data_IF_983981968526
#
_entry.id   IF_983981968526
#
_cell.length_a   1.000
_cell.length_b   1.000
_cell.length_c   1.000
_cell.angle_alpha   90.00
_cell.angle_beta   90.00
_cell.angle_gamma   90.00
#
_symmetry.space_group_name_H-M   'P 1'
#
loop_
_entity.id
_entity.type
_entity.pdbx_description
1 polymer ?
#
# COMPACT_ATOMS: atom_id res chain seq x y z
N UNK A 1 -4.23 11.04 25.95
CA UNK A 1 -3.74 10.45 25.09
C UNK A 1 -3.41 10.66 23.82
N UNK A 2 -3.61 11.70 22.90
CA UNK A 2 -3.13 11.73 21.91
C UNK A 2 -1.48 12.01 21.56
N UNK A 3 -1.25 12.66 22.41
CA UNK A 3 0.10 12.62 22.38
C UNK A 3 1.23 11.52 22.46
N UNK A 4 0.51 10.20 23.12
CA UNK A 4 0.95 9.21 23.30
C UNK A 4 0.85 8.50 21.94
N UNK A 5 -0.30 8.58 21.05
CA UNK A 5 -0.78 7.87 19.73
C UNK A 5 0.13 8.45 18.83
N UNK A 6 0.51 9.98 19.06
CA UNK A 6 0.49 10.78 17.46
C UNK A 6 2.13 9.40 17.04
N UNK A 7 3.01 8.95 17.58
CA UNK A 7 4.06 8.63 16.71
C UNK A 7 3.53 7.34 15.74
N UNK A 8 2.33 6.71 15.93
CA UNK A 8 2.14 5.45 15.44
C UNK A 8 0.69 5.47 15.24
N UNK A 9 0.22 6.71 14.28
CA UNK A 9 -1.56 6.91 14.13
C UNK A 9 -1.10 7.95 12.86
N UNK A 10 -1.51 7.99 11.50
CA UNK A 10 -1.81 9.18 11.09
C UNK A 10 -2.27 10.49 10.97
N UNK A 11 -2.57 10.66 12.25
CA UNK A 11 -3.57 11.65 13.01
C UNK A 11 -4.16 11.03 14.45
N UNK A 12 -3.61 12.00 15.34
CA UNK A 12 -3.68 11.56 16.83
C UNK A 12 -4.57 12.67 17.08
N UNK A 13 -5.00 12.92 17.96
CA UNK A 13 -6.70 14.09 18.10
C UNK A 13 -7.18 14.11 19.52
N UNK A 14 -7.33 15.17 20.25
CA UNK A 14 -8.98 15.23 21.67
C UNK A 14 -9.62 16.61 20.38
N UNK A 15 -10.42 16.11 20.38
CA UNK A 15 -11.71 17.40 20.06
C UNK A 15 -11.95 17.83 21.23
N UNK A 16 -11.70 19.12 20.86
CA UNK A 16 -12.18 19.89 22.92
C UNK A 16 -13.30 20.75 22.77
N UNK A 17 -14.01 20.92 21.55
CA UNK A 17 -15.15 21.42 21.42
C UNK A 17 -16.29 20.57 20.63
N UNK A 18 -17.87 20.56 21.22
CA UNK A 18 -18.82 19.30 20.60
C UNK A 18 -18.94 19.56 18.90
N UNK A 19 -19.07 20.66 18.32
CA UNK A 19 -19.41 20.75 16.75
C UNK A 19 -18.56 20.30 16.44
N UNK A 20 -17.12 20.44 16.37
CA UNK A 20 -16.24 19.49 15.70
C UNK A 20 -16.38 18.19 15.48
N UNK A 21 -16.95 17.54 16.15
CA UNK A 21 -16.99 16.03 16.23
C UNK A 21 -16.96 15.60 15.11
N UNK A 22 -18.36 15.47 13.99
CA UNK A 22 -18.38 15.33 12.93
C UNK A 22 -17.53 15.74 11.67
N UNK A 23 -16.93 16.77 11.65
CA UNK A 23 -15.62 16.95 11.17
C UNK A 23 -14.44 16.71 11.57
N UNK A 24 -14.45 16.01 12.85
CA UNK A 24 -13.29 15.30 12.90
C UNK A 24 -12.83 14.14 12.30
N UNK A 25 -14.17 13.58 12.62
CA UNK A 25 -14.78 12.28 11.69
C UNK A 25 -14.52 11.82 10.37
N UNK A 26 -15.12 12.83 9.83
CA UNK A 26 -14.90 13.71 8.21
C UNK A 26 -13.61 13.22 7.70
N UNK A 27 -12.58 14.40 8.50
CA UNK A 27 -11.59 14.35 7.96
C UNK A 27 -10.71 13.17 8.74
N UNK A 28 -10.74 12.51 9.98
CA UNK A 28 -10.35 10.74 9.88
C UNK A 28 -10.88 9.97 8.91
N UNK A 29 -11.93 9.93 8.35
CA UNK A 29 -12.08 8.86 7.14
C UNK A 29 -11.30 9.70 6.08
N UNK A 30 -11.00 11.36 5.41
CA UNK A 30 -10.32 11.48 4.33
C UNK A 30 -9.03 10.60 4.68
N UNK A 31 -8.12 10.72 5.70
CA UNK A 31 -6.75 10.64 6.25
C UNK A 31 -6.59 9.15 6.09
N UNK A 32 -7.84 7.98 6.68
CA UNK A 32 -7.48 6.48 6.23
C UNK A 32 -7.37 6.40 5.06
N UNK A 33 -8.17 6.73 3.77
CA UNK A 33 -8.28 6.41 2.70
C UNK A 33 -7.36 7.22 2.11
N UNK A 34 -6.89 8.38 2.18
CA UNK A 34 -5.90 9.02 1.02
C UNK A 34 -4.25 8.71 1.56
N UNK A 35 -4.16 8.65 -0.10
CA UNK A 35 -2.12 8.04 0.02
C UNK A 35 -2.23 6.60 0.32
N UNK A 36 -0.81 6.31 1.33
CA UNK A 36 -0.90 5.79 1.98
C UNK A 36 -2.11 5.10 3.24
N UNK A 37 -2.88 4.24 3.30
CA UNK A 37 -3.78 4.12 4.48
C UNK A 37 -3.14 3.80 5.83
N UNK A 38 -3.67 4.22 7.10
CA UNK A 38 -2.93 4.36 8.42
C UNK A 38 -4.09 4.72 9.25
N UNK A 39 -4.18 4.43 10.71
CA UNK A 39 -5.06 4.55 11.88
C UNK A 39 -5.15 5.92 12.23
N UNK A 40 -6.05 6.35 12.82
CA UNK A 40 -6.44 7.56 13.59
C UNK A 40 -6.80 7.30 14.37
N UNK A 41 -6.58 7.92 15.61
CA UNK A 41 -7.15 8.27 16.82
C UNK A 41 -7.73 9.32 17.24
N UNK A 42 -9.02 9.54 17.22
CA UNK A 42 -9.61 10.66 17.84
C UNK A 42 -10.34 10.66 19.66
N UNK A 43 -9.96 11.71 20.38
CA UNK A 43 -9.92 11.36 22.14
C UNK A 43 -11.35 12.16 21.95
N UNK A 44 -12.07 11.46 22.81
CA UNK A 44 -13.45 12.75 22.95
C UNK A 44 -13.70 12.88 24.19
N UNK A 45 -13.60 13.98 24.76
CA UNK A 45 -13.76 14.21 25.89
C UNK A 45 -14.86 13.90 26.79
N UNK A 46 -15.79 13.58 28.20
CA UNK A 46 -17.33 13.22 28.30
C UNK A 46 -18.03 14.52 27.94
N UNK A 47 -18.00 15.72 28.24
CA UNK A 47 -18.29 16.71 28.18
C UNK A 47 -18.90 17.04 26.76
N UNK A 48 -17.81 17.01 26.04
CA UNK A 48 -17.96 16.81 24.13
C UNK A 48 -18.62 16.37 23.90
N UNK A 49 -18.69 14.40 23.96
CA UNK A 49 -19.63 13.92 24.00
C UNK A 49 -21.09 14.17 24.26
N UNK A 50 -21.49 14.61 25.12
CA UNK A 50 -23.18 15.05 26.12
C UNK A 50 -23.55 16.28 25.56
N UNK A 51 -22.71 17.49 24.86
CA UNK A 51 -23.58 18.49 24.60
C UNK A 51 -23.86 18.46 23.37
N UNK A 52 -25.44 19.40 23.27
CA UNK A 52 -25.89 19.20 22.34
C UNK A 52 -25.31 20.08 21.03
N UNK A 53 -25.48 19.81 20.07
CA UNK A 53 -25.04 20.64 18.52
C UNK A 53 -25.93 20.59 17.34
N UNK A 54 -26.24 21.54 17.28
CA UNK A 54 -27.09 21.90 15.42
C UNK A 54 -26.15 20.96 14.46
N UNK A 55 -27.09 20.30 14.10
CA UNK A 55 -26.19 19.14 12.80
C UNK A 55 -26.87 18.84 11.97
N UNK A 56 -27.44 19.40 10.84
CA UNK A 56 -27.50 19.21 9.56
C UNK A 56 -27.21 17.87 9.00
N UNK A 57 -27.27 16.64 9.06
CA UNK A 57 -27.19 15.28 8.29
C UNK A 57 -27.21 15.38 6.97
N UNK A 58 -28.28 16.00 6.07
CA UNK A 58 -28.36 16.38 4.95
C UNK A 58 -27.44 17.58 3.94
N UNK A 59 -26.89 18.01 4.87
CA UNK A 59 -25.88 18.65 4.35
C UNK A 59 -24.35 18.06 4.37
N UNK A 60 -24.00 16.68 4.92
CA UNK A 60 -22.58 16.35 5.05
C UNK A 60 -22.49 15.38 3.74
N UNK A 61 -21.17 15.66 3.48
CA UNK A 61 -20.60 15.02 2.26
C UNK A 61 -18.82 14.23 2.55
N UNK A 62 -18.77 13.40 2.39
CA UNK A 62 -17.45 12.41 2.74
C UNK A 62 -16.73 13.48 1.81
N UNK A 63 -15.38 13.88 2.42
CA UNK A 63 -14.32 14.47 1.42
C UNK A 63 -13.85 13.50 0.85
N UNK A 64 -13.57 13.70 -0.82
CA UNK A 64 -12.93 12.46 -1.54
C UNK A 64 -11.42 12.23 -1.27
N UNK A 65 -11.02 11.57 -1.15
CA UNK A 65 -9.42 10.69 -0.60
C UNK A 65 -8.89 10.79 -2.13
N UNK A 66 -7.60 11.86 -1.67
CA UNK A 66 -6.65 12.00 -2.30
C UNK A 66 -5.47 11.03 -2.72
N UNK A 67 -5.74 10.17 -4.07
CA UNK A 67 -4.81 9.17 -4.35
C UNK A 67 -3.93 9.79 -5.40
N UNK A 68 -2.46 9.80 -5.61
CA UNK A 68 -1.25 10.57 -6.46
C UNK A 68 -1.45 9.05 -7.80
N UNK A 69 -1.53 9.53 -8.96
CA UNK A 69 -1.79 8.92 -9.83
C UNK A 69 -0.05 8.66 -10.97
N UNK A 70 0.55 7.93 -11.31
CA UNK A 70 1.66 7.93 -12.71
C UNK A 70 1.17 8.72 -13.51
N UNK A 71 2.11 9.55 -14.29
CA UNK A 71 1.36 10.24 -15.74
C UNK A 71 1.80 9.33 -16.39
N UNK A 72 1.33 9.42 -18.09
CA UNK A 72 1.57 8.57 -19.22
C UNK A 72 3.05 8.48 -19.12
N UNK A 73 3.80 9.60 -19.19
CA UNK A 73 5.06 9.88 -19.69
C UNK A 73 5.96 9.09 -18.41
N UNK A 74 5.60 8.97 -17.03
CA UNK A 74 6.17 7.83 -16.26
C UNK A 74 6.25 6.45 -16.63
N UNK A 75 4.64 6.30 -16.86
CA UNK A 75 4.42 5.06 -17.34
C UNK A 75 5.29 4.52 -18.73
N UNK A 76 5.50 4.99 -19.36
CA UNK A 76 6.13 4.56 -20.96
C UNK A 76 7.57 4.62 -20.53
N UNK A 77 8.21 5.47 -19.68
CA UNK A 77 9.37 5.67 -19.22
C UNK A 77 9.36 4.06 -18.53
N UNK A 78 9.00 3.87 -17.34
CA UNK A 78 8.96 2.47 -16.43
C UNK A 78 9.16 1.25 -17.37
N UNK A 79 7.61 0.97 -18.65
CA UNK A 79 7.53 0.31 -19.51
C UNK A 79 9.06 0.23 -20.76
N UNK A 80 9.83 1.16 -20.97
CA UNK A 80 10.61 0.89 -21.97
C UNK A 80 12.08 0.06 -20.84
N UNK A 81 12.27 0.48 -19.71
CA UNK A 81 13.16 0.19 -18.45
C UNK A 81 13.21 -2.03 -18.59
N UNK A 82 11.44 -1.88 -18.39
CA UNK A 82 11.11 -3.38 -18.77
C UNK A 82 11.34 -3.83 -19.74
N UNK A 83 10.75 -3.58 -20.68
CA UNK A 83 11.30 -4.19 -22.10
C UNK A 83 12.33 -4.34 -22.77
N UNK A 84 13.59 -3.32 -22.10
CA UNK A 84 14.55 -3.36 -22.23
C UNK A 84 15.65 -4.62 -21.46
N UNK A 85 14.84 -4.91 -20.31
CA UNK A 85 15.43 -6.13 -19.76
C UNK A 85 15.58 -7.51 -20.32
N UNK A 86 16.29 -8.16 -20.06
CA UNK A 86 16.73 -9.64 -20.95
C UNK A 86 15.79 -10.66 -19.87
N UNK A 87 16.31 -10.36 -18.39
CA UNK A 87 15.18 -11.16 -16.99
C UNK A 87 14.57 -10.31 -16.50
N UNK A 88 13.45 -10.07 -16.47
CA UNK A 88 12.90 -8.92 -15.99
C UNK A 88 12.18 -9.47 -14.72
N UNK A 89 11.71 -9.15 -13.81
CA UNK A 89 10.94 -9.77 -12.68
C UNK A 89 10.09 -8.53 -11.85
N UNK A 90 8.45 -9.33 -11.67
CA UNK A 90 7.87 -8.20 -10.98
C UNK A 90 7.86 -8.57 -9.30
N UNK A 91 7.74 -7.41 -8.41
CA UNK A 91 7.93 -7.44 -7.17
C UNK A 91 6.45 -6.84 -6.76
N UNK A 92 5.66 -8.15 -5.87
CA UNK A 92 4.00 -7.37 -5.97
C UNK A 92 4.16 -7.11 -4.45
N UNK A 93 3.55 -5.88 -4.15
CA UNK A 93 3.55 -5.56 -2.53
C UNK A 93 2.13 -5.55 -2.44
N UNK A 94 2.02 -5.87 -0.86
CA UNK A 94 0.68 -5.62 -0.22
C UNK A 94 -0.20 -3.93 -0.67
N UNK A 95 0.52 -3.32 -1.40
CA UNK A 95 -0.34 -1.75 -1.59
C UNK A 95 -0.62 -2.23 -2.98
N UNK A 96 -0.84 -3.45 -3.35
CA UNK A 96 -1.87 -4.04 -4.51
C UNK A 96 -3.03 -4.54 -3.89
N UNK A 97 -2.62 -5.64 -3.08
CA UNK A 97 -4.23 -5.72 -2.15
C UNK A 97 -4.81 -4.66 -1.48
N UNK A 98 -4.28 -3.47 -1.62
CA UNK A 98 -4.83 -2.42 -0.92
C UNK A 98 -5.37 -1.23 -1.52
N UNK A 99 -4.70 -1.13 -3.43
CA UNK A 99 -5.30 -0.76 -3.91
C UNK A 99 -6.43 -1.60 -4.63
N UNK A 100 -7.01 -3.07 -4.20
CA UNK A 100 -8.23 -3.76 -4.87
C UNK A 100 -7.35 -3.90 -6.40
N UNK A 101 -6.10 -4.37 -6.50
CA UNK A 101 -5.48 -4.14 -8.15
C UNK A 101 -4.88 -5.76 -8.25
N UNK A 102 -5.45 -6.54 -7.69
CA UNK A 102 -5.03 -8.24 -7.91
C UNK A 102 -4.98 -8.47 -9.77
N UNK A 103 -6.36 -7.96 -9.89
CA UNK A 103 -6.88 -8.87 -11.36
C UNK A 103 -5.83 -7.64 -12.72
N UNK A 104 -5.70 -6.58 -12.22
CA UNK A 104 -4.74 -5.57 -13.19
C UNK A 104 -3.40 -6.02 -13.04
N UNK A 105 -2.67 -6.26 -11.51
CA UNK A 105 -1.61 -7.15 -11.58
C UNK A 105 -0.80 -8.25 -12.45
N UNK A 106 -2.65 -9.33 -12.69
CA UNK A 106 -2.40 -10.95 -13.34
C UNK A 106 -2.02 -10.14 -14.31
N UNK A 107 -3.14 -9.45 -14.90
CA UNK A 107 -3.46 -8.71 -16.34
C UNK A 107 -2.73 -8.20 -17.27
N UNK A 108 -1.50 -7.36 -16.33
CA UNK A 108 -0.03 -6.96 -16.66
C UNK A 108 1.27 -8.05 -16.97
N UNK A 109 0.96 -8.83 -15.56
CA UNK A 109 1.58 -9.92 -15.92
C UNK A 109 2.18 -11.05 -16.95
N UNK A 110 0.48 -11.06 -17.29
CA UNK A 110 0.40 -12.24 -18.50
C UNK A 110 0.60 -11.60 -19.99
N UNK A 111 0.30 -9.84 -20.08
CA UNK A 111 0.14 -9.63 -21.22
C UNK A 111 2.14 -8.93 -21.59
N UNK A 112 2.37 -8.76 -20.10
CA UNK A 112 4.20 -8.26 -20.51
C UNK A 112 4.94 -9.93 -20.23
N UNK A 113 4.63 -11.20 -19.59
CA UNK A 113 5.14 -12.29 -20.04
C UNK A 113 5.94 -12.29 -19.03
N UNK A 114 6.13 -11.61 -17.62
CA UNK A 114 7.22 -11.23 -17.05
C UNK A 114 6.68 -12.04 -15.60
N UNK A 115 7.60 -13.07 -14.49
CA UNK A 115 7.15 -13.30 -13.49
C UNK A 115 7.36 -12.19 -12.45
N UNK A 116 6.13 -12.84 -11.25
CA UNK A 116 5.86 -12.12 -10.39
C UNK A 116 6.39 -13.12 -8.92
N UNK A 117 7.26 -12.25 -8.20
CA UNK A 117 7.40 -12.51 -6.97
C UNK A 117 6.52 -11.59 -5.88
N UNK A 118 5.73 -12.18 -5.02
CA UNK A 118 4.78 -11.51 -4.21
C UNK A 118 6.07 -11.21 -2.90
N UNK A 119 5.56 -10.18 -2.16
CA UNK A 119 5.75 -10.04 -1.19
C UNK A 119 5.37 -10.89 -0.24
N UNK A 120 5.42 -11.06 1.11
CA UNK A 120 4.35 -11.78 2.26
C UNK A 120 3.35 -10.86 2.21
N UNK A 121 3.72 -9.45 2.55
CA UNK A 121 2.16 -8.97 2.14
C UNK A 121 1.19 -8.45 0.69
N UNK A 122 1.68 -9.19 0.07
CA UNK A 122 1.11 -9.09 -1.44
C UNK A 122 1.21 -10.87 -1.85
N UNK A 123 1.06 -11.20 -1.00
CA UNK A 123 1.14 -12.47 -0.75
C UNK A 123 -0.65 -13.34 -1.07
N UNK A 124 -1.26 -13.82 -2.62
CA UNK A 124 -2.49 -13.72 -2.88
C UNK A 124 -3.03 -12.89 -3.61
N UNK A 125 -1.61 -11.78 -4.36
CA UNK A 125 -2.15 -10.81 -5.35
C UNK A 125 -2.11 -11.54 -6.76
N UNK A 126 -1.75 -12.95 -6.95
CA UNK A 126 -1.28 -13.49 -7.90
C UNK A 126 -1.84 -15.05 -7.36
N UNK A 127 -2.66 -16.11 -7.79
CA UNK A 127 -2.67 -17.19 -7.43
C UNK A 127 -1.68 -18.16 -7.20
N UNK A 128 -1.20 -19.24 -6.47
CA UNK A 128 0.27 -19.76 -6.14
C UNK A 128 0.32 -20.67 -7.58
N UNK A 129 -1.16 -21.11 -8.02
CA UNK A 129 -0.48 -22.09 -9.26
C UNK A 129 -0.87 -21.33 -10.46
N UNK A 130 -0.97 -20.10 -10.93
CA UNK A 130 -0.63 -19.39 -11.64
C UNK A 130 0.86 -19.41 -12.36
N UNK A 131 0.90 -19.78 -13.62
CA UNK A 131 2.21 -20.15 -14.27
C UNK A 131 3.34 -19.17 -14.01
N UNK A 132 3.36 -18.05 -14.03
CA UNK A 132 3.89 -16.39 -13.45
C UNK A 132 4.30 -16.64 -12.15
N UNK A 133 3.94 -17.03 -11.28
CA UNK A 133 4.01 -17.28 -9.66
C UNK A 133 5.52 -17.62 -9.75
N UNK A 134 6.66 -16.91 -9.61
CA UNK A 134 7.82 -17.40 -9.27
C UNK A 134 8.05 -17.72 -7.65
N UNK A 135 7.23 -17.75 -7.08
CA UNK A 135 7.85 -17.86 -5.46
C UNK A 135 7.43 -16.57 -4.12
N UNK A 136 8.26 -17.01 -3.25
CA UNK A 136 8.53 -15.83 -2.66
C UNK A 136 10.06 -15.29 -2.44
N UNK A 137 10.58 -14.22 -2.02
CA UNK A 137 11.69 -14.13 -1.66
C UNK A 137 11.76 -13.42 -0.41
N UNK A 138 13.03 -13.78 0.13
CA UNK A 138 13.95 -13.20 1.65
C UNK A 138 14.82 -14.09 2.59
N UNK A 139 14.99 -13.61 3.88
CA UNK A 139 15.67 -14.31 4.50
C UNK A 139 14.39 -15.73 5.56
N UNK A 140 13.39 -15.99 5.24
CA UNK A 140 12.67 -16.32 6.31
C UNK A 140 11.33 -17.41 5.59
N UNK A 141 10.57 -16.37 5.23
CA UNK A 141 9.55 -16.82 4.63
C UNK A 141 9.30 -16.10 3.08
N UNK A 142 10.50 -17.61 2.35
CA UNK A 142 10.72 -17.62 1.16
C UNK A 142 10.94 -18.88 0.60
N UNK A 143 11.04 -18.91 -1.05
CA UNK A 143 11.36 -20.14 -1.45
C UNK A 143 12.26 -20.03 -1.51
N UNK A 144 13.51 -21.43 -1.93
CA UNK A 144 14.80 -21.58 -2.41
C UNK A 144 14.57 -20.84 -3.68
N UNK A 145 13.60 -21.32 -4.87
CA UNK A 145 13.75 -21.17 -6.73
C UNK A 145 13.14 -19.73 -6.34
N UNK A 146 12.54 -18.95 -5.32
CA UNK A 146 12.09 -17.50 -5.29
C UNK A 146 13.45 -16.65 -5.26
N UNK A 147 13.90 -16.78 -4.10
CA UNK A 147 15.70 -16.44 -3.95
C UNK A 147 16.52 -16.38 -5.43
N UNK A 148 16.64 -17.67 -5.84
CA UNK A 148 17.56 -17.74 -7.29
C UNK A 148 16.92 -16.97 -8.17
N UNK A 149 15.54 -17.02 -8.55
CA UNK A 149 14.87 -16.02 -9.39
C UNK A 149 15.30 -14.89 -9.08
N UNK A 150 14.83 -14.13 -7.83
CA UNK A 150 15.23 -12.71 -7.66
C UNK A 150 16.81 -12.42 -7.90
N UNK A 151 17.33 -13.47 -7.94
CA UNK A 151 19.50 -12.87 -7.92
C UNK A 151 19.87 -13.13 -9.43
N UNK A 152 18.92 -13.71 -9.83
CA UNK A 152 19.17 -13.68 -11.54
C UNK A 152 18.56 -12.75 -12.50
N UNK A 153 17.62 -11.73 -11.80
CA UNK A 153 16.77 -11.20 -12.64
C UNK A 153 17.58 -9.64 -12.75
N UNK A 154 18.18 -9.32 -14.20
CA UNK A 154 18.51 -8.39 -14.52
C UNK A 154 17.65 -6.46 -13.95
N UNK A 155 16.81 -6.59 -14.27
CA UNK A 155 15.71 -5.76 -13.67
C UNK A 155 14.93 -6.13 -12.81
N UNK A 156 14.36 -4.92 -11.70
CA UNK A 156 13.33 -5.57 -10.69
C UNK A 156 11.92 -4.66 -10.34
N UNK A 157 11.00 -4.86 -10.77
CA UNK A 157 9.49 -3.75 -10.85
C UNK A 157 9.20 -4.13 -9.61
N UNK A 158 9.44 -3.33 -8.62
CA UNK A 158 8.60 -3.00 -7.39
C UNK A 158 7.09 -2.50 -7.78
N UNK A 159 6.18 -2.72 -7.14
CA UNK A 159 5.01 -2.65 -7.48
C UNK A 159 3.88 -2.75 -6.16
N UNK A 160 3.86 -1.50 -5.29
CA UNK A 160 3.46 -1.47 -3.89
C UNK A 160 3.71 -2.01 -2.96
N UNK A 161 5.26 -2.08 -3.29
CA UNK A 161 6.24 -3.00 -1.95
C UNK A 161 6.99 -1.85 -1.25
N UNK A 162 7.33 -2.52 -0.33
CA UNK A 162 8.51 -1.45 0.42
C UNK A 162 9.86 -2.55 -0.15
N UNK A 163 11.01 -2.10 0.05
CA UNK A 163 12.32 -3.22 0.25
C UNK A 163 12.33 -3.24 2.04
N UNK A 164 11.79 -4.00 2.02
CA UNK A 164 11.60 -4.56 3.20
C UNK A 164 13.38 -5.37 4.03
N UNK A 165 13.34 -4.62 5.37
CA UNK A 165 14.67 -5.53 5.76
C UNK A 165 14.92 -7.61 5.54
N UNK A 166 13.65 -8.03 6.00
CA UNK A 166 13.73 -9.09 5.57
C UNK A 166 13.03 -9.94 3.90
N UNK A 167 13.05 -9.09 3.78
CA UNK A 167 12.71 -9.39 1.93
C UNK A 167 14.19 -9.05 1.62
N UNK A 168 14.73 -8.51 1.30
CA UNK A 168 16.14 -7.63 1.25
C UNK A 168 17.32 -8.42 1.63
N UNK A 169 17.31 -8.71 3.25
CA UNK A 169 18.62 -8.86 3.96
C UNK A 169 19.49 -7.63 3.30
N UNK A 170 20.50 -8.11 3.25
CA UNK A 170 22.43 -6.79 2.83
C UNK A 170 21.55 -6.25 1.30
N UNK A 171 21.36 -5.12 1.32
CA UNK A 171 21.36 -4.15 -0.01
C UNK A 171 22.32 -4.77 -0.84
N UNK A 172 23.50 -4.61 -0.66
CA UNK A 172 24.91 -4.76 -1.02
C UNK A 172 24.59 -6.17 -1.99
N UNK A 173 24.12 -7.09 -0.96
CA UNK A 173 23.71 -8.28 -2.29
C UNK A 173 22.96 -8.72 -2.76
N UNK A 174 22.17 -7.45 -2.43
CA UNK A 174 20.32 -7.60 -2.88
C UNK A 174 20.19 -6.91 -4.57
N UNK A 175 21.53 -5.83 -4.56
CA UNK A 175 21.47 -4.83 -5.81
C UNK A 175 22.70 -5.16 -6.47
#
# INVERSE_FOLDING_TARGET
ISAIAAPVAKWAVTVMEPYLVPMALQKAFHLMRSSRPGPVLIDLPVDVQLAEIEFDIDAYEPLTPFKPAMTRAQAEKALAMLNAAEKPLIVAGGGIINADASDLLIEFAEISGVPVIPTLMGWGAIPDDHRLMAGMCGLQTSHRYGNATMLEADFVFGIGNRWANRHTGSVDVYT
#
